data_IF_053239084593
#
_entry.id   IF_053239084593
#
_cell.length_a   1.000
_cell.length_b   1.000
_cell.length_c   1.000
_cell.angle_alpha   90.00
_cell.angle_beta   90.00
_cell.angle_gamma   90.00
#
_symmetry.space_group_name_H-M   'P 1'
#
loop_
_entity.id
_entity.type
_entity.pdbx_description
1 polymer ?
#
# COMPACT_ATOMS: atom_id res chain seq x y z
N UNK A 1 -8.76 -15.51 11.33
CA UNK A 1 -8.04 -16.30 10.87
C UNK A 1 -8.82 -17.68 11.78
N UNK A 2 -8.84 -18.60 10.55
CA UNK A 2 -9.48 -20.19 11.24
C UNK A 2 -8.70 -20.73 11.37
N UNK A 3 -7.01 -20.54 10.91
CA UNK A 3 -5.92 -21.23 11.14
C UNK A 3 -5.66 -22.57 9.97
N UNK A 4 -6.36 -22.42 9.12
CA UNK A 4 -6.64 -23.48 8.07
C UNK A 4 -5.81 -22.69 6.88
N UNK A 5 -5.47 -21.47 7.01
CA UNK A 5 -4.87 -20.66 5.63
C UNK A 5 -3.61 -21.04 5.32
N UNK A 6 -3.70 -21.42 3.84
CA UNK A 6 -2.48 -21.58 3.84
C UNK A 6 -1.35 -20.66 4.06
N UNK A 7 -1.18 -19.27 5.00
CA UNK A 7 -0.47 -18.46 4.80
C UNK A 7 -0.74 -17.91 6.26
N UNK A 8 0.32 -16.99 6.91
CA UNK A 8 -0.31 -16.34 8.19
C UNK A 8 0.45 -14.55 7.97
N UNK A 9 -0.53 -14.02 8.57
CA UNK A 9 -0.07 -12.35 8.55
C UNK A 9 1.10 -12.18 9.68
N UNK A 10 2.43 -11.19 9.25
CA UNK A 10 3.17 -10.72 9.93
C UNK A 10 3.29 -9.94 9.83
N UNK A 11 3.38 -8.24 10.87
CA UNK A 11 3.61 -7.39 10.72
C UNK A 11 4.92 -6.40 11.48
N UNK A 12 5.05 -5.75 11.25
CA UNK A 12 6.14 -4.69 12.13
C UNK A 12 5.92 -4.23 13.38
N UNK A 13 7.12 -4.39 14.22
CA UNK A 13 6.26 -3.83 15.66
C UNK A 13 6.17 -2.85 15.44
N UNK A 14 5.52 -2.01 16.32
CA UNK A 14 5.03 -0.31 16.03
C UNK A 14 5.56 -0.10 17.48
N UNK A 15 5.76 -0.09 18.75
CA UNK A 15 6.25 -0.16 19.62
C UNK A 15 7.96 0.34 20.09
N UNK A 16 8.58 1.24 20.09
CA UNK A 16 9.73 1.35 20.29
C UNK A 16 10.16 2.42 21.52
N UNK A 17 9.00 2.77 22.29
CA UNK A 17 9.22 4.21 22.79
C UNK A 17 9.86 3.61 24.02
N UNK A 18 10.18 2.32 24.43
CA UNK A 18 11.02 1.83 25.95
C UNK A 18 11.92 0.67 25.52
N UNK A 19 12.21 0.76 24.08
CA UNK A 19 13.04 0.13 23.60
C UNK A 19 14.62 0.39 23.07
N UNK A 20 15.79 -0.33 23.87
CA UNK A 20 16.75 0.07 23.58
C UNK A 20 17.43 -0.09 22.22
N UNK A 21 18.50 0.16 21.75
CA UNK A 21 18.62 0.20 20.48
C UNK A 21 19.06 -0.97 19.78
N UNK A 22 18.25 -1.68 18.78
CA UNK A 22 18.94 -2.90 18.35
C UNK A 22 19.91 -2.85 17.55
N UNK A 23 20.78 -4.21 17.06
CA UNK A 23 21.53 -4.08 16.27
C UNK A 23 20.58 -3.13 14.71
N UNK A 24 21.26 -2.87 13.82
CA UNK A 24 20.55 -2.75 12.42
C UNK A 24 20.39 -3.91 12.10
N UNK A 25 18.93 -3.88 11.91
CA UNK A 25 17.99 -4.95 10.93
C UNK A 25 17.55 -4.70 10.05
N UNK A 26 17.23 -5.77 9.51
CA UNK A 26 16.64 -5.23 7.41
C UNK A 26 15.62 -4.78 8.28
N UNK A 27 15.27 -3.40 6.96
CA UNK A 27 13.96 -3.55 6.77
C UNK A 27 13.21 -4.29 7.05
N UNK A 28 11.65 -4.34 7.69
CA UNK A 28 10.84 -5.14 7.89
C UNK A 28 9.86 -4.82 7.04
N UNK A 29 8.80 -5.69 6.15
CA UNK A 29 7.69 -5.39 5.67
C UNK A 29 6.20 -4.63 7.01
N UNK A 30 5.73 -3.82 6.27
CA UNK A 30 4.97 -2.78 7.24
C UNK A 30 4.09 -4.35 7.88
N UNK A 31 3.34 -5.37 6.41
CA UNK A 31 1.85 -6.00 6.77
C UNK A 31 2.70 -7.37 5.35
N UNK A 32 3.21 -8.36 5.86
CA UNK A 32 3.29 -9.77 5.38
C UNK A 32 2.37 -10.95 4.86
N UNK A 33 2.22 -11.11 4.37
CA UNK A 33 1.18 -12.96 3.98
C UNK A 33 2.34 -14.19 3.49
N UNK A 34 2.62 -14.78 4.47
CA UNK A 34 3.58 -15.61 4.44
C UNK A 34 3.18 -16.64 3.66
N UNK A 35 3.25 -17.39 2.82
CA UNK A 35 2.80 -18.60 3.02
C UNK A 35 3.47 -20.21 3.99
N UNK A 36 2.90 -20.69 4.10
CA UNK A 36 3.42 -21.70 5.28
C UNK A 36 4.29 -22.56 4.82
N UNK A 37 3.68 -23.48 3.35
CA UNK A 37 4.02 -24.27 2.59
C UNK A 37 5.95 -24.26 2.43
N UNK A 38 6.32 -22.38 2.24
CA UNK A 38 7.20 -22.26 1.44
C UNK A 38 7.30 -20.50 2.19
N UNK A 39 7.79 -20.69 3.21
CA UNK A 39 8.27 -19.33 4.31
C UNK A 39 9.19 -18.18 3.50
N UNK A 40 9.39 -18.65 2.06
CA UNK A 40 9.69 -17.65 1.61
C UNK A 40 9.05 -16.89 0.49
N UNK A 41 8.22 -17.57 0.34
CA UNK A 41 6.72 -16.66 -0.76
C UNK A 41 6.33 -16.00 0.51
N UNK A 42 6.39 -14.33 0.24
CA UNK A 42 5.87 -13.28 0.87
C UNK A 42 5.09 -12.30 -0.14
N UNK A 43 3.68 -12.35 0.13
CA UNK A 43 3.22 -11.52 -0.37
C UNK A 43 3.17 -10.14 0.46
N UNK A 44 4.20 -8.97 0.04
CA UNK A 44 3.84 -8.05 1.05
C UNK A 44 2.60 -6.57 0.80
N UNK A 45 2.66 -5.69 1.79
CA UNK A 45 2.06 -4.52 1.81
C UNK A 45 2.49 -3.66 2.78
N UNK A 46 2.97 -2.76 1.67
CA UNK A 46 3.31 -1.25 2.60
C UNK A 46 2.59 -0.26 2.65
N UNK A 47 2.40 -0.10 4.13
CA UNK A 47 1.49 1.21 4.07
C UNK A 47 2.27 2.70 4.27
N UNK A 48 1.98 3.85 4.06
CA UNK A 48 2.36 4.93 4.09
C UNK A 48 1.31 6.19 4.18
N UNK A 49 1.67 6.75 5.26
CA UNK A 49 0.74 8.05 5.41
C UNK A 49 0.86 9.09 4.37
N UNK A 50 -0.58 9.17 3.56
CA UNK A 50 -0.68 10.86 2.43
C UNK A 50 -0.84 11.65 3.58
N UNK A 51 -0.03 12.86 3.45
CA UNK A 51 -0.58 14.09 4.37
C UNK A 51 -1.39 14.69 3.31
N UNK A 52 -1.06 14.71 2.42
CA UNK A 52 -2.11 15.27 0.96
C UNK A 52 -1.93 14.59 -0.44
N UNK A 53 -2.70 14.80 -0.99
CA UNK A 53 -2.74 14.19 -2.28
C UNK A 53 -1.76 14.37 -3.44
N UNK A 54 -0.35 15.29 -2.45
CA UNK A 54 0.54 15.47 -3.21
C UNK A 54 1.85 15.02 -2.72
N UNK A 55 1.67 14.37 -1.35
CA UNK A 55 2.22 14.01 -0.80
C UNK A 55 2.81 12.44 -1.12
N UNK A 56 3.01 12.16 -2.11
CA UNK A 56 3.32 11.03 -2.04
C UNK A 56 4.81 10.05 -2.47
N UNK A 57 5.41 11.20 -1.94
CA UNK A 57 7.47 10.68 -2.50
C UNK A 57 7.39 8.91 -1.17
N UNK A 58 7.06 9.00 -0.40
CA UNK A 58 7.66 8.10 0.45
C UNK A 58 7.22 6.61 0.06
N UNK A 59 6.02 6.48 -0.53
CA UNK A 59 5.23 6.01 -1.26
C UNK A 59 5.68 5.29 -2.34
N UNK A 60 6.22 6.34 -3.02
CA UNK A 60 7.40 6.36 -4.50
C UNK A 60 8.24 5.39 -4.43
N UNK A 61 9.24 5.82 -3.55
CA UNK A 61 10.19 5.27 -2.61
C UNK A 61 10.06 3.81 -2.53
N UNK A 62 9.30 3.33 -1.97
CA UNK A 62 8.94 1.87 -1.59
C UNK A 62 8.72 1.22 -2.92
N UNK A 63 8.06 1.61 -3.58
CA UNK A 63 7.81 1.12 -5.02
C UNK A 63 9.01 0.78 -5.82
N UNK A 64 9.87 2.04 -6.21
CA UNK A 64 11.30 1.40 -6.85
C UNK A 64 12.04 0.94 -5.90
N UNK A 65 12.15 1.78 -4.64
CA UNK A 65 13.65 0.83 -3.55
C UNK A 65 13.42 -0.48 -3.55
N UNK A 66 12.61 -1.24 -3.36
CA UNK A 66 11.81 -1.57 -2.79
C UNK A 66 11.12 -3.30 -3.87
N UNK A 67 10.05 -2.77 -4.58
CA UNK A 67 10.06 -4.03 -5.36
C UNK A 67 10.21 -3.95 -6.78
N UNK A 68 10.87 -2.84 -7.41
CA UNK A 68 11.25 -2.90 -8.46
C UNK A 68 12.82 -3.86 -8.09
N UNK A 69 13.46 -3.31 -7.60
CA UNK A 69 14.65 -4.38 -7.39
C UNK A 69 14.76 -5.18 -6.74
N UNK A 70 13.35 -6.13 -6.83
CA UNK A 70 13.35 -7.46 -5.75
C UNK A 70 13.61 -7.65 -4.86
N UNK A 71 14.18 -6.58 -4.51
CA UNK A 71 14.37 -6.16 -2.69
C UNK A 71 12.94 -6.87 -1.66
N UNK A 72 12.03 -6.89 -2.15
CA UNK A 72 10.68 -6.94 -1.31
C UNK A 72 10.16 -7.59 -2.99
N UNK A 73 9.32 -9.02 -2.23
CA UNK A 73 8.70 -10.26 -2.58
C UNK A 73 9.50 -10.65 -4.01
N UNK A 74 10.31 -11.31 -3.77
CA UNK A 74 11.31 -12.00 -4.51
C UNK A 74 10.65 -12.97 -4.94
N UNK A 75 9.63 -13.65 -4.37
CA UNK A 75 8.78 -14.97 -5.16
C UNK A 75 8.03 -14.56 -5.24
N UNK A 76 6.97 -13.53 -5.03
CA UNK A 76 5.98 -13.53 -5.86
C UNK A 76 5.52 -12.10 -6.79
N UNK A 77 4.77 -12.61 -7.62
CA UNK A 77 5.07 -11.53 -8.82
C UNK A 77 4.05 -10.42 -8.43
N UNK A 78 3.54 -10.58 -7.17
CA UNK A 78 2.40 -9.07 -6.80
C UNK A 78 2.90 -8.64 -5.51
N UNK A 79 2.59 -7.39 -4.87
CA UNK A 79 2.16 -7.23 -4.08
C UNK A 79 1.54 -6.11 -3.88
N UNK A 80 1.08 -5.20 -2.73
CA UNK A 80 0.29 -4.03 -2.85
C UNK A 80 1.04 -2.75 -1.86
N UNK A 81 0.14 -1.36 -1.94
CA UNK A 81 0.91 -0.47 -1.40
C UNK A 81 -0.38 0.34 -1.21
N UNK A 82 -0.70 0.30 0.47
CA UNK A 82 -1.79 1.49 0.96
C UNK A 82 -1.40 2.73 1.02
N UNK A 83 -2.29 3.48 1.28
CA UNK A 83 -1.74 5.06 0.97
C UNK A 83 -3.15 5.68 2.14
N UNK A 84 -2.81 5.90 3.19
CA UNK A 84 -3.84 6.31 4.16
C UNK A 84 -3.66 8.28 3.90
N UNK A 85 -4.71 8.37 2.81
CA UNK A 85 -5.16 9.47 2.89
C UNK A 85 -5.54 10.79 3.63
N UNK A 86 -4.82 11.62 4.22
CA UNK A 86 -5.32 12.75 5.12
C UNK A 86 -6.31 13.88 4.75
N UNK A 87 -5.74 14.15 3.71
CA UNK A 87 -6.38 15.60 2.74
C UNK A 87 -6.33 15.01 1.59
N UNK A 88 -7.02 16.39 0.85
CA UNK A 88 -7.10 15.92 -0.89
C UNK A 88 -7.81 14.89 -1.56
N UNK A 89 -7.85 15.17 -2.63
CA UNK A 89 -8.40 13.73 -3.57
C UNK A 89 -7.53 12.07 -4.00
N UNK A 90 -8.23 11.47 -4.22
CA UNK A 90 -7.41 10.19 -4.10
C UNK A 90 -7.12 10.26 -5.83
N UNK A 91 -7.90 10.58 -6.88
CA UNK A 91 -7.69 10.41 -7.94
C UNK A 91 -6.75 11.28 -8.55
N UNK A 92 -6.24 12.69 -7.66
CA UNK A 92 -5.28 13.42 -7.59
C UNK A 92 -4.39 12.70 -7.20
N UNK A 93 -3.76 12.20 -6.32
CA UNK A 93 -2.78 11.29 -5.30
C UNK A 93 -2.53 10.16 -6.64
N UNK A 94 -3.32 9.37 -6.98
CA UNK A 94 -3.18 8.56 -8.18
C UNK A 94 -1.99 8.76 -9.29
N UNK A 95 -2.77 10.28 -9.41
CA UNK A 95 -2.13 10.35 -10.68
C UNK A 95 -1.07 11.25 -10.56
N UNK A 96 -0.86 11.59 -9.44
CA UNK A 96 0.67 12.13 -9.04
C UNK A 96 1.04 10.37 -8.48
N UNK A 97 1.27 9.67 -8.26
CA UNK A 97 1.66 8.58 -8.44
C UNK A 97 2.32 7.77 -9.52
N UNK A 98 1.21 7.59 -10.55
CA UNK A 98 1.43 7.77 -11.97
C UNK A 98 2.63 8.44 -12.57
N UNK A 99 2.47 9.67 -12.22
CA UNK A 99 3.51 10.64 -12.82
C UNK A 99 5.12 10.20 -12.65
N UNK A 100 4.88 9.66 -11.22
CA UNK A 100 6.17 10.17 -10.84
C UNK A 100 6.98 7.97 -10.99
N UNK A 101 6.12 7.42 -10.92
CA UNK A 101 6.59 5.96 -11.26
C UNK A 101 5.60 5.74 -13.21
N UNK A 102 7.23 5.73 -13.98
CA UNK A 102 6.44 5.67 -15.18
C UNK A 102 5.97 4.06 -15.25
N UNK A 103 4.04 4.14 -14.80
CA UNK A 103 3.91 3.17 -15.19
C UNK A 103 2.36 3.55 -15.13
N UNK A 104 1.65 2.77 -16.02
CA UNK A 104 -0.13 3.02 -15.56
C UNK A 104 -0.85 2.65 -14.80
N UNK A 105 -2.14 3.45 -14.20
CA UNK A 105 -2.21 2.58 -13.64
C UNK A 105 -4.06 2.46 -13.91
N UNK A 106 -4.10 1.03 -13.81
CA UNK A 106 -5.63 0.67 -14.51
C UNK A 106 -6.29 0.29 -12.95
N UNK A 107 -7.93 0.77 -13.38
CA UNK A 107 -9.15 0.34 -12.28
C UNK A 107 -9.21 -1.54 -12.41
N UNK A 108 -9.31 -1.43 -10.33
CA UNK A 108 -9.09 -2.70 -10.79
C UNK A 108 -10.84 -3.09 -10.59
N UNK A 109 -11.19 -4.67 -11.83
CA UNK A 109 -12.46 -4.40 -12.10
C UNK A 109 -13.52 -5.39 -11.10
N UNK A 110 -13.17 -6.36 -10.07
CA UNK A 110 -13.94 -6.13 -9.13
C UNK A 110 -13.99 -5.30 -7.95
N UNK A 111 -13.44 -4.21 -7.95
CA UNK A 111 -13.98 -2.86 -7.01
C UNK A 111 -13.91 -1.55 -7.88
N UNK A 112 -14.89 -1.12 -8.72
CA UNK A 112 -14.66 0.08 -9.33
C UNK A 112 -15.37 0.49 -8.19
N UNK A 113 -15.82 1.23 -7.45
CA UNK A 113 -15.94 2.20 -6.49
C UNK A 113 -15.31 2.01 -5.21
N UNK A 114 -14.08 1.46 -5.31
CA UNK A 114 -13.23 1.83 -4.68
C UNK A 114 -12.03 2.41 -4.69
N UNK A 115 -11.44 3.14 -4.30
CA UNK A 115 -9.72 3.84 -4.32
C UNK A 115 -9.15 2.73 -4.61
N UNK A 116 -9.12 2.23 -5.86
CA UNK A 116 -7.98 0.69 -5.92
C UNK A 116 -7.74 0.88 -7.74
N UNK A 117 -6.37 0.84 -7.50
CA UNK A 117 -5.76 0.87 -9.18
C UNK A 117 -5.03 -0.24 -8.69
N UNK A 118 -4.50 -0.81 -10.29
CA UNK A 118 -3.22 -1.84 -10.24
C UNK A 118 -2.34 -1.28 -11.78
N UNK A 119 -1.02 -1.55 -10.94
CA UNK A 119 0.14 -1.35 -12.22
C UNK A 119 0.91 -2.35 -12.40
N UNK A 120 1.13 -2.85 -13.59
CA UNK A 120 2.13 -3.84 -13.74
C UNK A 120 3.40 -3.15 -14.26
N UNK A 121 4.86 -3.87 -14.00
CA UNK A 121 5.83 -3.62 -13.93
C UNK A 121 6.80 -4.32 -14.10
N UNK A 122 8.26 -4.19 -14.68
CA UNK A 122 8.75 -4.77 -15.58
C UNK A 122 10.33 -4.98 -13.94
N UNK A 123 10.47 -5.69 -13.42
CA UNK A 123 11.34 -5.34 -12.60
C UNK A 123 12.99 -5.53 -12.67
N UNK A 124 14.02 -5.24 -11.81
CA UNK A 124 15.54 -5.51 -12.64
C UNK A 124 15.60 -6.91 -11.91
N UNK A 125 15.76 -7.92 -12.20
CA UNK A 125 15.79 -9.39 -11.37
C UNK A 125 18.06 -9.40 -10.79
N UNK A 126 18.25 -9.30 -10.07
CA UNK A 126 19.54 -9.68 -9.60
C UNK A 126 20.35 -10.89 -10.48
N UNK A 127 21.43 -11.17 -10.99
CA UNK A 127 22.11 -11.88 -11.72
C UNK A 127 22.04 -13.15 -10.89
N UNK A 128 21.83 -14.29 -11.45
CA UNK A 128 21.79 -15.64 -11.08
C UNK A 128 20.07 -15.91 -9.91
N UNK A 129 19.50 -15.04 -10.05
CA UNK A 129 18.27 -15.44 -9.18
C UNK A 129 17.01 -15.55 -10.04
N UNK A 130 16.45 -16.72 -9.73
CA UNK A 130 14.76 -16.77 -11.00
C UNK A 130 13.45 -16.14 -9.67
N UNK A 131 14.01 -14.54 -9.77
CA UNK A 131 12.88 -14.24 -9.49
C UNK A 131 11.58 -13.77 -10.30
N UNK A 132 10.45 -13.95 -10.34
CA UNK A 132 9.57 -12.85 -11.41
C UNK A 132 9.81 -11.76 -12.29
N UNK A 133 10.16 -11.62 -13.11
CA UNK A 133 10.70 -10.51 -13.82
C UNK A 133 9.10 -8.83 -13.79
N UNK A 134 8.11 -10.20 -14.32
CA UNK A 134 6.54 -9.83 -14.00
C UNK A 134 6.32 -9.32 -12.66
N UNK A 135 6.06 -7.94 -12.61
CA UNK A 135 5.57 -7.54 -11.04
C UNK A 135 4.03 -6.82 -11.32
N UNK A 136 2.85 -7.27 -10.17
CA UNK A 136 1.74 -6.12 -10.48
C UNK A 136 1.97 -5.89 -8.69
N UNK A 137 1.62 -4.19 -8.62
CA UNK A 137 1.90 -3.65 -7.72
C UNK A 137 -0.07 -3.57 -7.52
N UNK A 138 -0.63 -3.08 -6.65
CA UNK A 138 -2.09 -3.02 -6.00
C UNK A 138 -1.78 -1.69 -4.84
N UNK A 139 -2.84 -0.53 -5.53
CA UNK A 139 -2.68 0.58 -4.99
C UNK A 139 -3.95 1.06 -4.36
N UNK A 140 -4.12 0.49 -3.13
CA UNK A 140 -5.34 0.84 -1.99
C UNK A 140 -5.12 2.37 -1.71
N UNK A 141 -6.19 2.96 -1.72
CA UNK A 141 -5.86 5.05 -1.05
C UNK A 141 -6.74 4.58 -0.17
N UNK A 142 -6.84 5.13 1.53
CA UNK A 142 -7.76 4.99 2.43
C UNK A 142 -7.59 6.36 2.70
N UNK A 143 -9.27 6.81 2.45
CA UNK A 143 -9.41 8.16 2.73
C UNK A 143 -9.69 8.14 4.19
N UNK A 144 -9.03 9.10 5.19
CA UNK A 144 -9.57 9.09 6.81
C UNK A 144 -10.27 10.43 6.50
N UNK A 145 -11.46 10.37 6.82
CA UNK A 145 -12.28 11.45 7.21
C UNK A 145 -12.37 11.81 8.61
N UNK A 146 -11.94 12.67 8.79
CA UNK A 146 -12.43 13.43 10.56
C UNK A 146 -13.90 13.27 10.30
N UNK A 147 -15.04 12.66 10.86
CA UNK A 147 -15.97 13.39 11.20
C UNK A 147 -16.08 14.36 12.21
N UNK A 148 -15.88 15.55 11.86
CA UNK A 148 -16.23 16.37 12.88
C UNK A 148 -17.92 16.25 13.80
N UNK A 149 -17.18 15.75 14.90
CA UNK A 149 -18.71 15.55 16.13
C UNK A 149 -19.72 16.62 15.86
N UNK A 150 -19.28 17.80 15.28
CA UNK A 150 -20.15 18.77 15.47
C UNK A 150 -21.01 19.64 14.31
N UNK A 151 -20.91 18.45 13.18
CA UNK A 151 -21.49 19.29 12.01
C UNK A 151 -23.31 19.44 12.96
N UNK A 152 -23.64 20.42 13.05
CA UNK A 152 -25.46 20.65 13.55
C UNK A 152 -25.95 21.06 12.15
N UNK A 153 -26.59 20.28 11.71
CA UNK A 153 -27.37 19.70 10.42
C UNK A 153 -28.45 20.74 11.17
N UNK A 154 -28.05 22.32 10.52
CA UNK A 154 -29.56 23.10 10.65
C UNK A 154 -29.80 23.41 9.23
N UNK A 155 -30.53 23.06 8.56
CA UNK A 155 -31.32 23.87 7.24
C UNK A 155 -32.78 22.98 7.08
N UNK A 156 -33.65 24.10 7.50
CA UNK A 156 -34.49 25.21 7.08
C UNK A 156 -35.62 23.97 6.31
N UNK A 157 -36.85 24.33 7.49
CA UNK A 157 -37.98 24.13 6.49
C UNK A 157 -38.85 25.66 7.20
N UNK A 158 -37.96 26.35 5.54
CA UNK A 158 -38.95 27.58 5.22
C UNK A 158 -40.76 27.00 4.67
N UNK A 159 -41.28 27.86 5.13
CA UNK A 159 -42.73 27.74 5.10
C UNK A 159 -43.10 27.61 3.72
N UNK A 160 -44.56 26.69 3.50
CA UNK A 160 -44.84 26.59 2.43
C UNK A 160 -46.22 26.62 2.80
N UNK A 161 -47.52 27.67 2.28
CA UNK A 161 -48.79 28.06 2.54
C UNK A 161 -50.08 26.95 2.67
#
# INVERSE_FOLDING_TARGET
MTGDEPYYVQHGSYERETRQVAPAQPKEYDIAFILRKNRRIIWPLEAKVLKTDGAVSEYIKEINENFMTCRYAPFSSQGGMLGYLFSGDSNKAFSNIQAKVPCTLNDHLDFLTRDHKTSDHQRVVPPGKSYPAEFRCHHLLLKITATDANSTDTNNISSIE
#
